data_IF_167311707947
#
_entry.id   IF_167311707947
#
_cell.length_a   1.000
_cell.length_b   1.000
_cell.length_c   1.000
_cell.angle_alpha   90.00
_cell.angle_beta   90.00
_cell.angle_gamma   90.00
#
_symmetry.space_group_name_H-M   'P 1'
#
loop_
_entity.id
_entity.type
_entity.pdbx_description
1 polymer ?
#
# COMPACT_ATOMS: atom_id res chain seq x y z
N UNK A 1 -14.83 7.75 21.13
CA UNK A 1 -13.90 8.53 20.04
C UNK A 1 -12.63 8.70 21.12
N UNK A 2 -11.73 7.41 20.54
CA UNK A 2 -10.05 7.00 20.72
C UNK A 2 -9.85 6.78 19.84
N UNK A 3 -9.89 6.35 18.93
CA UNK A 3 -9.80 6.04 17.35
C UNK A 3 -8.25 6.83 16.68
N UNK A 4 -8.09 7.80 17.22
CA UNK A 4 -7.18 8.87 16.22
C UNK A 4 -5.88 9.09 17.27
N UNK A 5 -5.79 9.14 18.47
CA UNK A 5 -4.81 9.15 19.09
C UNK A 5 -3.44 9.47 18.74
N UNK A 6 -3.11 7.66 18.39
CA UNK A 6 -1.85 7.32 18.14
C UNK A 6 -1.42 7.55 16.73
N UNK A 7 -2.54 7.73 15.64
CA UNK A 7 -2.44 8.47 14.34
C UNK A 7 -1.38 9.71 14.25
N UNK A 8 -1.49 10.32 15.22
CA UNK A 8 -1.21 11.52 15.12
C UNK A 8 0.28 11.56 15.48
N UNK A 9 0.64 10.76 16.95
CA UNK A 9 1.93 10.33 16.85
C UNK A 9 2.96 9.91 16.08
N UNK A 10 1.90 9.28 15.04
CA UNK A 10 3.09 8.41 13.77
C UNK A 10 3.57 9.60 12.55
N UNK A 11 2.82 10.26 12.65
CA UNK A 11 2.97 11.27 11.65
C UNK A 11 3.72 12.59 12.35
N UNK A 12 3.84 12.69 13.60
CA UNK A 12 4.99 13.63 14.25
C UNK A 12 5.71 13.14 14.64
N UNK A 13 7.20 13.89 14.54
CA UNK A 13 8.62 13.90 14.80
C UNK A 13 8.72 12.21 15.44
N UNK A 14 10.19 12.33 15.46
CA UNK A 14 10.92 10.59 15.60
C UNK A 14 10.78 10.92 17.12
N UNK A 15 9.96 10.11 17.96
CA UNK A 15 10.57 9.77 19.38
C UNK A 15 11.26 8.74 20.18
N UNK A 16 12.91 8.98 19.69
CA UNK A 16 13.50 7.88 20.04
C UNK A 16 13.38 6.42 20.39
N UNK A 17 13.19 5.77 19.81
CA UNK A 17 14.61 4.03 20.27
C UNK A 17 13.38 3.08 19.72
N UNK A 18 13.00 2.46 19.05
CA UNK A 18 12.87 0.71 18.70
C UNK A 18 13.00 1.00 16.96
N UNK A 19 14.17 0.41 16.86
CA UNK A 19 14.50 0.82 15.39
C UNK A 19 14.06 -0.92 14.94
N UNK A 20 12.89 -0.46 14.21
CA UNK A 20 12.74 -1.76 13.67
C UNK A 20 13.59 -2.13 12.57
N UNK A 21 13.63 -3.42 11.86
CA UNK A 21 14.66 -3.53 11.62
C UNK A 21 14.54 -3.16 10.18
N UNK A 22 15.38 -2.20 8.95
CA UNK A 22 15.63 -1.72 7.64
C UNK A 22 14.54 -2.55 6.55
N UNK A 23 13.51 -1.94 6.59
CA UNK A 23 13.37 -2.80 4.77
C UNK A 23 13.77 -2.54 4.10
N UNK A 24 14.56 -2.69 3.37
CA UNK A 24 15.32 -2.19 2.42
C UNK A 24 14.47 -2.30 1.26
N UNK A 25 13.75 -1.41 0.70
CA UNK A 25 13.04 -0.95 -0.56
C UNK A 25 13.29 -1.43 -1.29
N UNK A 26 12.78 -2.10 -2.07
CA UNK A 26 13.52 -2.61 -3.30
C UNK A 26 13.75 -1.61 -4.51
N UNK A 27 15.51 -1.91 -4.48
CA UNK A 27 16.28 -0.81 -5.06
C UNK A 27 15.73 -0.36 -6.12
N UNK A 28 15.35 1.13 -6.61
CA UNK A 28 14.51 1.58 -7.66
C UNK A 28 13.36 1.98 -7.82
N UNK A 29 12.50 0.95 -7.14
CA UNK A 29 10.91 1.07 -6.95
C UNK A 29 10.58 2.27 -6.62
N UNK A 30 9.83 3.08 -7.46
CA UNK A 30 9.31 4.22 -7.15
C UNK A 30 7.92 4.73 -7.61
N UNK A 31 6.88 5.49 -6.87
CA UNK A 31 5.71 6.17 -8.21
C UNK A 31 6.41 6.69 -9.13
N UNK A 32 5.65 5.90 -10.33
CA UNK A 32 5.36 6.37 -12.04
C UNK A 32 4.76 8.25 -11.75
N UNK A 33 4.73 9.02 -12.57
CA UNK A 33 4.60 10.56 -12.84
C UNK A 33 2.79 9.80 -13.27
N UNK A 34 2.02 10.50 -12.66
CA UNK A 34 0.48 10.48 -12.08
C UNK A 34 -0.12 10.15 -11.17
N UNK A 35 -1.81 9.99 -10.80
CA UNK A 35 -2.53 10.06 -9.47
C UNK A 35 -1.85 8.54 -9.24
N UNK A 36 -2.21 8.12 -7.91
CA UNK A 36 -2.08 6.80 -6.55
C UNK A 36 -3.37 6.69 -6.63
N UNK A 37 -3.69 5.64 -7.21
CA UNK A 37 -5.30 5.23 -6.62
C UNK A 37 -5.12 4.33 -4.97
N UNK A 38 -5.83 4.69 -4.41
CA UNK A 38 -6.12 4.12 -2.95
C UNK A 38 -7.12 3.73 -2.81
N UNK A 39 -7.00 2.00 -2.63
CA UNK A 39 -8.52 1.47 -2.69
C UNK A 39 -8.84 0.62 -1.91
N UNK A 40 -9.85 0.98 -0.51
CA UNK A 40 -10.14 0.81 0.88
C UNK A 40 -11.17 -0.70 1.25
N UNK A 41 -10.79 -1.27 1.84
CA UNK A 41 -12.43 -2.26 2.08
C UNK A 41 -12.07 -2.43 3.82
N UNK A 42 -13.57 -1.80 4.35
CA UNK A 42 -13.26 -1.60 5.60
C UNK A 42 -14.84 -2.65 6.10
N UNK A 43 -14.30 -3.24 7.43
CA UNK A 43 -15.67 -3.68 7.83
C UNK A 43 -16.19 -2.41 9.48
N UNK A 44 -15.30 -1.87 9.77
CA UNK A 44 -15.04 -1.21 10.94
C UNK A 44 -14.81 0.32 11.05
N UNK A 45 -13.82 0.73 9.67
CA UNK A 45 -13.35 1.85 9.46
C UNK A 45 -11.96 1.91 9.77
N UNK A 46 -11.46 1.11 9.74
CA UNK A 46 -10.19 1.09 10.45
C UNK A 46 -8.94 1.52 9.24
N UNK A 47 -9.47 0.46 7.71
CA UNK A 47 -8.69 0.85 6.29
C UNK A 47 -9.07 1.91 5.96
N UNK A 48 -9.98 2.65 6.13
CA UNK A 48 -10.53 4.01 5.99
C UNK A 48 -9.61 4.79 6.56
N UNK A 49 -9.58 5.13 7.99
CA UNK A 49 -8.62 5.61 8.41
C UNK A 49 -7.29 5.93 7.94
N UNK A 50 -6.79 4.24 7.65
CA UNK A 50 -5.33 4.22 7.24
C UNK A 50 -5.18 4.25 5.90
N UNK A 51 -6.27 4.07 4.91
CA UNK A 51 -6.13 4.77 3.64
C UNK A 51 -6.22 6.33 3.62
N UNK A 52 -7.24 7.29 4.35
CA UNK A 52 -6.89 8.66 4.43
C UNK A 52 -5.07 9.05 5.08
N UNK A 53 -4.88 8.88 6.01
CA UNK A 53 -3.59 8.98 6.70
C UNK A 53 -2.56 8.95 5.52
N UNK A 54 -2.72 7.73 4.96
CA UNK A 54 -1.90 6.93 3.66
C UNK A 54 -1.57 8.38 2.47
N UNK A 55 -3.41 8.57 2.11
CA UNK A 55 -3.41 10.07 1.45
C UNK A 55 -2.80 11.19 1.79
N UNK A 56 -2.57 11.52 2.96
CA UNK A 56 -2.17 13.14 3.89
C UNK A 56 -0.86 12.39 3.47
N UNK A 57 -0.46 11.59 3.82
CA UNK A 57 1.03 11.16 3.64
C UNK A 57 1.84 11.49 1.95
N UNK A 58 1.13 10.90 1.13
CA UNK A 58 1.34 11.09 0.12
C UNK A 58 1.12 12.72 -0.50
N UNK A 59 0.12 13.15 0.25
CA UNK A 59 -0.35 14.77 0.03
C UNK A 59 1.08 15.71 0.52
N UNK A 60 1.66 15.19 1.27
CA UNK A 60 3.32 16.05 1.77
C UNK A 60 3.71 15.87 1.01
N UNK A 61 3.84 14.99 0.43
CA UNK A 61 5.05 15.09 -0.54
C UNK A 61 5.10 15.44 -2.13
N UNK A 62 3.64 15.86 -2.28
CA UNK A 62 3.09 16.73 -3.45
C UNK A 62 2.31 15.63 -4.33
N UNK A 63 2.51 14.51 -3.93
CA UNK A 63 2.01 13.12 -4.93
C UNK A 63 0.14 13.44 -4.89
N UNK A 64 -0.36 13.39 -6.09
CA UNK A 64 -1.42 13.28 -6.52
C UNK A 64 -2.00 11.58 -5.94
N UNK A 65 -3.38 11.69 -5.08
CA UNK A 65 -4.04 10.44 -4.77
C UNK A 65 -5.38 10.45 -4.75
N UNK A 66 -6.04 9.37 -4.82
CA UNK A 66 -7.48 9.52 -4.74
C UNK A 66 -7.85 7.98 -4.44
N UNK A 67 -8.89 8.10 -2.98
CA UNK A 67 -9.47 6.86 -2.37
C UNK A 67 -10.75 6.49 -3.10
N UNK A 68 -10.71 5.00 -3.40
CA UNK A 68 -11.76 4.86 -3.48
C UNK A 68 -12.02 3.62 -2.86
N UNK A 69 -13.67 3.35 -2.69
CA UNK A 69 -13.67 2.22 -1.88
C UNK A 69 -14.33 0.98 -2.76
N UNK A 70 -13.90 -0.07 -2.43
CA UNK A 70 -14.27 -1.41 -3.35
C UNK A 70 -15.24 -1.37 -3.80
N UNK A 71 -16.80 -0.81 -3.36
CA UNK A 71 -17.74 -0.87 -4.00
C UNK A 71 -17.88 -0.03 -5.32
N UNK A 72 -16.67 0.77 -5.55
CA UNK A 72 -17.20 1.22 -6.43
C UNK A 72 -15.14 1.03 -7.76
N UNK A 73 -14.78 0.06 -7.19
CA UNK A 73 -13.65 -0.66 -8.14
C UNK A 73 -14.50 -1.66 -9.07
N UNK A 74 -14.31 -1.18 -9.90
CA UNK A 74 -13.93 -2.54 -11.29
C UNK A 74 -12.89 -2.76 -12.11
N UNK A 75 -12.80 -3.81 -12.85
CA UNK A 75 -12.02 -4.35 -13.18
C UNK A 75 -11.73 -3.42 -14.19
N UNK A 76 -12.48 -2.50 -15.17
CA UNK A 76 -11.66 -1.17 -15.97
C UNK A 76 -11.19 -0.42 -15.64
N UNK A 77 -11.42 -0.45 -14.41
CA UNK A 77 -10.58 0.96 -13.27
C UNK A 77 -9.18 0.47 -12.85
N UNK A 78 -9.12 -0.86 -12.73
CA UNK A 78 -7.72 -1.42 -12.58
C UNK A 78 -7.02 -2.05 -13.97
N UNK A 79 -7.50 -2.21 -15.11
CA UNK A 79 -6.83 -1.94 -15.96
C UNK A 79 -6.55 -0.73 -16.69
N UNK A 80 -7.08 -0.33 -16.41
CA UNK A 80 -6.50 1.33 -16.57
C UNK A 80 -5.30 2.13 -15.72
N UNK A 81 -5.70 1.79 -14.30
CA UNK A 81 -4.37 2.01 -13.30
C UNK A 81 -3.02 1.29 -13.47
N UNK A 82 -1.93 2.85 -13.38
CA UNK A 82 -1.08 2.52 -13.33
C UNK A 82 -0.49 1.73 -12.03
N UNK A 83 -0.99 2.42 -10.56
CA UNK A 83 -0.56 2.49 -9.68
C UNK A 83 -1.66 2.29 -8.58
N UNK A 84 -1.63 1.28 -7.78
CA UNK A 84 -2.82 1.31 -6.78
C UNK A 84 -2.30 1.22 -5.33
N UNK A 85 -2.70 1.46 -4.40
CA UNK A 85 -2.29 1.07 -3.00
C UNK A 85 -3.67 0.45 -2.53
N UNK A 86 -3.65 -0.83 -2.00
CA UNK A 86 -4.46 -1.46 -1.72
C UNK A 86 -4.66 -1.59 0.24
N UNK A 87 -6.05 -1.16 0.89
CA UNK A 87 -6.00 -1.20 2.68
C UNK A 87 -7.30 -2.17 2.41
N UNK A 88 -6.77 -3.43 3.38
CA UNK A 88 -7.85 -4.29 2.97
C UNK A 88 -7.86 -5.22 4.23
N UNK A 89 -9.44 -4.95 4.75
CA UNK A 89 -9.93 -5.82 6.14
C UNK A 89 -10.02 -7.39 5.88
N UNK A 90 -10.05 -8.22 6.40
CA UNK A 90 -10.71 -9.28 6.48
C UNK A 90 -11.45 -9.56 7.98
N UNK A 91 -13.03 -10.39 7.21
CA UNK A 91 -13.92 -10.53 8.10
C UNK A 91 -14.09 -12.10 8.90
N UNK A 92 -14.53 -12.15 9.48
CA UNK A 92 -14.77 -13.54 10.00
C UNK A 92 -13.52 -14.89 10.18
N UNK A 93 -13.44 -15.73 9.23
CA UNK A 93 -13.15 -16.80 8.57
C UNK A 93 -12.25 -16.61 7.12
N UNK A 94 -12.05 -15.51 7.40
CA UNK A 94 -10.85 -15.23 5.87
C UNK A 94 -11.75 -14.24 4.63
N UNK A 95 -13.12 -14.12 4.79
CA UNK A 95 -13.97 -13.50 4.32
C UNK A 95 -13.95 -12.13 3.92
N UNK A 96 -13.95 -11.47 2.81
CA UNK A 96 -14.14 -10.14 2.01
C UNK A 96 -14.73 -8.68 2.92
N UNK A 97 -14.97 -7.61 3.33
CA UNK A 97 -15.59 -7.12 3.89
C UNK A 97 -17.05 -6.50 3.24
N UNK A 98 -18.26 -6.57 3.33
CA UNK A 98 -19.01 -6.78 2.79
C UNK A 98 -18.98 -5.71 1.72
N UNK A 99 -18.82 -4.69 1.43
CA UNK A 99 -18.36 -3.79 0.45
C UNK A 99 -17.40 -4.32 -0.27
N UNK A 100 -16.65 -5.46 -0.67
CA UNK A 100 -15.72 -6.12 -1.55
C UNK A 100 -16.51 -7.01 -1.85
N UNK A 101 -17.48 -7.96 -1.39
CA UNK A 101 -18.37 -8.95 -1.74
C UNK A 101 -18.46 -9.06 -2.79
N UNK A 102 -18.79 -8.27 -3.37
CA UNK A 102 -19.05 -8.36 -4.97
C UNK A 102 -17.81 -8.29 -6.08
N UNK A 103 -17.35 -7.08 -5.88
CA UNK A 103 -15.83 -7.19 -6.36
C UNK A 103 -15.02 -9.15 -6.41
N UNK A 104 -15.13 -9.20 -4.87
CA UNK A 104 -14.46 -10.75 -4.62
C UNK A 104 -14.96 -11.69 -5.68
N UNK A 105 -16.40 -11.90 -5.68
CA UNK A 105 -17.86 -12.78 -6.32
C UNK A 105 -17.32 -12.47 -7.96
N UNK A 106 -17.19 -11.05 -8.07
CA UNK A 106 -17.50 -11.37 -9.79
C UNK A 106 -15.94 -11.04 -10.39
N UNK A 107 -15.09 -9.90 -9.66
CA UNK A 107 -14.08 -9.20 -10.30
C UNK A 107 -13.42 -9.99 -10.44
N UNK A 108 -12.66 -10.66 -9.26
CA UNK A 108 -11.95 -11.86 -9.08
C UNK A 108 -12.00 -13.45 -9.25
N UNK A 109 -13.24 -13.46 -9.71
CA UNK A 109 -13.43 -14.46 -10.54
C UNK A 109 -12.59 -15.42 -11.70
N UNK A 110 -11.98 -14.17 -12.31
CA UNK A 110 -11.15 -14.43 -13.29
C UNK A 110 -9.80 -13.83 -13.40
N UNK A 111 -8.89 -14.15 -14.04
CA UNK A 111 -7.70 -13.04 -13.93
C UNK A 111 -7.96 -12.05 -14.87
N UNK A 112 -7.27 -10.80 -14.72
CA UNK A 112 -7.62 -9.51 -15.41
C UNK A 112 -6.12 -9.26 -16.20
N UNK A 113 -6.44 -8.72 -17.25
CA UNK A 113 -5.31 -7.66 -18.27
C UNK A 113 -4.47 -6.32 -17.33
N UNK A 114 -3.99 -7.10 -16.21
CA UNK A 114 -3.02 -6.19 -14.89
C UNK A 114 -1.80 -5.86 -15.38
N UNK A 115 -0.85 -6.05 -16.20
CA UNK A 115 0.41 -6.17 -16.35
C UNK A 115 1.08 -4.89 -15.99
N UNK A 116 0.77 -3.93 -16.54
CA UNK A 116 0.63 -2.17 -16.63
C UNK A 116 0.84 -1.83 -14.88
N UNK A 117 -0.74 -2.96 -14.33
CA UNK A 117 -0.49 -2.08 -12.95
C UNK A 117 0.97 -2.62 -12.17
N UNK A 118 1.01 -1.37 -10.86
CA UNK A 118 2.21 -1.80 -9.88
C UNK A 118 0.90 -1.49 -8.61
N UNK A 119 1.40 -2.47 -7.54
CA UNK A 119 0.45 -2.31 -6.72
C UNK A 119 1.53 -2.60 -4.95
N UNK A 120 0.78 -1.92 -3.76
CA UNK A 120 1.38 -2.08 -2.84
C UNK A 120 0.35 -2.84 -2.05
N UNK A 121 -0.07 -3.63 -0.82
CA UNK A 121 -1.12 -4.30 -0.29
C UNK A 121 -1.03 -4.35 1.29
N UNK A 122 -1.62 -3.53 1.57
CA UNK A 122 -1.61 -3.63 3.21
C UNK A 122 -2.93 -4.48 3.87
N UNK A 123 -2.56 -5.58 4.30
CA UNK A 123 -3.52 -6.61 4.72
C UNK A 123 -3.76 -6.92 6.34
N UNK A 124 -5.19 -6.39 6.82
CA UNK A 124 -5.40 -6.48 7.84
C UNK A 124 -6.54 -7.30 8.36
N UNK A 125 -6.18 -8.34 9.60
CA UNK A 125 -6.79 -9.38 10.30
C UNK A 125 -6.73 -9.14 11.82
N UNK A 126 -7.06 -10.46 12.40
CA UNK A 126 -6.57 -11.09 13.62
C UNK A 126 -6.45 -12.40 13.26
N UNK A 127 -5.36 -12.80 14.13
CA UNK A 127 -4.65 -14.14 14.69
C UNK A 127 -5.60 -14.96 15.18
N UNK A 128 -6.58 -14.43 16.02
CA UNK A 128 -7.45 -15.19 16.58
C UNK A 128 -8.32 -16.11 15.94
N UNK A 129 -8.38 -15.74 14.60
CA UNK A 129 -9.21 -16.69 13.57
C UNK A 129 -8.25 -17.58 12.74
N UNK A 130 -8.74 -18.42 11.89
CA UNK A 130 -8.12 -19.70 11.15
C UNK A 130 -7.41 -18.61 10.51
N UNK A 131 -8.18 -18.33 9.58
CA UNK A 131 -7.93 -17.43 8.04
C UNK A 131 -7.47 -15.70 8.20
N UNK A 132 -6.34 -15.81 9.16
CA UNK A 132 -5.97 -14.67 9.06
C UNK A 132 -5.28 -13.85 7.92
N UNK A 133 -5.59 -12.36 7.73
CA UNK A 133 -5.64 -11.69 6.62
C UNK A 133 -5.93 -12.57 5.30
N UNK A 134 -6.80 -13.43 4.92
CA UNK A 134 -7.71 -13.93 4.21
C UNK A 134 -7.88 -13.94 3.03
N UNK A 135 -8.25 -12.94 3.51
CA UNK A 135 -8.97 -11.71 1.81
C UNK A 135 -8.09 -11.24 1.33
N UNK A 136 -6.99 -10.14 1.98
CA UNK A 136 -5.76 -9.88 1.72
C UNK A 136 -4.59 -10.80 0.68
N UNK A 137 -4.94 -11.98 1.27
CA UNK A 137 -4.13 -12.75 0.56
C UNK A 137 -5.15 -13.39 -0.84
N UNK A 138 -5.67 -13.96 -0.76
CA UNK A 138 -6.94 -13.80 -1.85
C UNK A 138 -6.61 -12.98 -2.96
N UNK A 139 -6.86 -11.61 -2.19
CA UNK A 139 -6.32 -10.70 -3.83
C UNK A 139 -5.25 -10.41 -4.05
N UNK A 140 -3.89 -10.84 -3.21
CA UNK A 140 -2.51 -10.48 -3.51
C UNK A 140 -2.92 -11.70 -4.44
N UNK A 141 -3.09 -12.69 -4.36
CA UNK A 141 -3.05 -13.90 -5.34
C UNK A 141 -3.37 -13.89 -6.44
N UNK A 142 -4.65 -13.09 -6.72
CA UNK A 142 -5.40 -12.75 -8.12
C UNK A 142 -5.17 -11.87 -8.39
N UNK A 143 -4.00 -10.71 -8.15
CA UNK A 143 -3.39 -9.51 -8.95
C UNK A 143 -2.24 -10.31 -9.25
N UNK A 144 -1.40 -11.00 -8.83
CA UNK A 144 -0.05 -11.97 -9.64
C UNK A 144 -0.61 -12.52 -10.63
N UNK A 145 -1.94 -13.51 -10.28
CA UNK A 145 -2.54 -14.23 -11.88
C UNK A 145 -2.64 -13.19 -12.64
N UNK A 146 -3.34 -11.93 -12.12
CA UNK A 146 -3.65 -10.93 -13.60
C UNK A 146 -2.56 -10.53 -14.00
N UNK A 147 -1.31 -10.94 -13.55
CA UNK A 147 -0.20 -10.17 -14.60
C UNK A 147 0.63 -8.69 -13.12
N UNK A 148 -0.23 -7.97 -12.39
CA UNK A 148 -0.05 -6.75 -11.64
C UNK A 148 1.80 -7.22 -10.48
N UNK A 149 2.56 -6.00 -10.71
CA UNK A 149 3.67 -6.66 -9.86
C UNK A 149 3.44 -5.74 -8.91
N UNK A 150 4.02 -6.53 -7.58
CA UNK A 150 3.92 -5.88 -6.20
C UNK A 150 5.50 -5.25 -6.09
N UNK A 151 5.04 -3.67 -5.67
CA UNK A 151 6.08 -2.76 -4.72
C UNK A 151 6.97 -3.62 -4.24
N UNK A 152 6.31 -4.37 -3.36
CA UNK A 152 6.62 -4.92 -1.65
C UNK A 152 6.18 -6.01 -1.35
N UNK A 153 6.40 -6.67 -0.47
CA UNK A 153 5.55 -7.88 -0.55
C UNK A 153 4.69 -7.54 0.64
N UNK A 154 3.16 -8.31 0.41
CA UNK A 154 1.98 -7.93 1.49
C UNK A 154 2.30 -7.71 2.87
N UNK A 155 2.43 -6.81 3.14
CA UNK A 155 2.24 -6.39 4.44
C UNK A 155 0.51 -6.88 5.48
N UNK A 156 1.16 -8.05 5.94
CA UNK A 156 0.23 -8.47 7.29
C UNK A 156 -0.34 -7.91 8.56
N UNK A 157 -1.31 -7.14 9.46
CA UNK A 157 -1.38 -6.17 9.91
C UNK A 157 -2.09 -7.19 11.39
N UNK A 158 -1.45 -7.85 12.38
CA UNK A 158 -2.29 -8.18 12.95
C UNK A 158 -2.99 -7.69 14.12
N UNK A 159 -4.27 -7.21 13.86
CA UNK A 159 -5.00 -6.13 14.79
C UNK A 159 -5.04 -4.83 14.94
N UNK A 160 -3.68 -4.49 15.52
CA UNK A 160 -3.51 -3.25 15.41
C UNK A 160 -1.82 -3.03 15.51
N UNK A 161 -1.47 -3.83 15.49
CA UNK A 161 0.17 -4.24 15.32
C UNK A 161 1.05 -3.06 14.57
N UNK A 162 1.69 -2.27 15.68
CA UNK A 162 2.36 -0.82 15.02
C UNK A 162 3.44 -0.85 14.19
N UNK A 163 3.84 -2.07 14.43
CA UNK A 163 5.24 -1.98 13.90
C UNK A 163 4.97 -2.48 12.52
N UNK A 164 3.32 -3.13 11.69
CA UNK A 164 3.44 -3.42 10.75
C UNK A 164 3.29 -2.40 9.77
N UNK A 165 1.92 -1.75 11.13
CA UNK A 165 1.67 -0.21 10.21
C UNK A 165 3.05 0.88 9.88
N UNK A 166 3.96 0.95 10.86
CA UNK A 166 5.09 1.62 10.25
C UNK A 166 6.32 1.18 9.27
N UNK A 167 5.82 -0.01 9.11
CA UNK A 167 6.16 -0.67 7.95
C UNK A 167 5.99 -0.28 6.55
N UNK A 168 4.85 -0.28 6.97
CA UNK A 168 3.19 -0.14 5.89
C UNK A 168 4.07 1.36 5.21
N UNK A 169 3.78 2.77 6.39
CA UNK A 169 4.55 3.84 6.32
C UNK A 169 5.65 4.20 5.69
N UNK A 170 6.63 3.51 5.95
CA UNK A 170 7.94 3.81 5.83
C UNK A 170 8.35 3.47 4.01
N UNK A 171 7.46 1.88 3.99
CA UNK A 171 7.35 1.83 2.21
C UNK A 171 6.74 2.59 1.44
N UNK A 172 5.82 3.42 1.88
CA UNK A 172 4.36 4.37 0.92
C UNK A 172 5.58 5.60 0.80
N UNK A 173 6.56 6.16 2.36
CA UNK A 173 7.48 7.02 2.52
C UNK A 173 9.15 6.50 0.97
N UNK A 174 9.10 5.46 1.15
CA UNK A 174 10.32 5.16 0.44
C UNK A 174 10.02 5.27 -1.39
N UNK A 175 8.75 4.87 -1.85
CA UNK A 175 8.41 4.99 -3.05
C UNK A 175 7.67 6.64 -3.25
N UNK A 176 7.66 7.21 -2.73
CA UNK A 176 7.58 8.65 -2.73
C UNK A 176 8.77 9.63 -2.53
N UNK A 177 9.69 9.10 -2.05
CA UNK A 177 10.78 10.16 -2.25
C UNK A 177 11.46 10.33 -3.84
N UNK A 178 12.15 11.65 -3.46
CA UNK A 178 12.42 12.08 -4.97
C UNK A 178 13.61 11.39 -5.35
N UNK A 179 14.10 11.12 -6.73
CA UNK A 179 15.07 10.80 -7.04
C UNK A 179 16.32 11.36 -7.07
N UNK A 180 17.37 11.06 -6.34
CA UNK A 180 18.37 11.43 -5.81
C UNK A 180 19.31 11.89 -6.86
N UNK A 181 19.34 12.81 -7.10
CA UNK A 181 20.12 13.30 -8.30
C UNK A 181 21.38 12.81 -8.18
N UNK A 182 21.54 12.41 -9.33
CA UNK A 182 23.06 11.60 -9.41
C UNK A 182 24.15 12.73 -9.49
N UNK A 183 24.83 12.73 -8.62
CA UNK A 183 25.81 13.60 -8.42
C UNK A 183 26.94 13.19 -9.62
N UNK A 184 26.48 14.35 -10.33
CA UNK A 184 27.73 13.81 -11.52
C UNK A 184 29.28 14.06 -11.03
N UNK A 185 29.95 13.32 -11.04
CA UNK A 185 31.28 13.42 -10.69
C UNK A 185 31.77 14.26 -11.69
N UNK A 186 32.39 14.96 -11.27
CA UNK A 186 33.20 15.95 -12.42
C UNK A 186 34.18 15.45 -12.68
N UNK A 187 34.34 15.27 -14.07
CA UNK A 187 35.35 14.68 -15.15
C UNK A 187 36.57 15.63 -15.08
N UNK A 188 37.68 15.12 -13.86
CA UNK A 188 39.09 15.29 -13.70
C UNK A 188 39.52 15.69 -14.94
N UNK A 189 39.70 16.25 -15.87
CA UNK A 189 40.48 16.70 -17.12
C UNK A 189 42.11 16.45 -16.32
N UNK A 190 42.62 15.67 -16.69
CA UNK A 190 44.20 15.66 -16.56
C UNK A 190 44.47 16.47 -17.57
N UNK A 191 45.17 17.17 -16.71
CA UNK A 191 46.48 18.33 -17.61
C UNK A 191 47.88 17.34 -18.39
N UNK A 192 47.84 17.61 -19.55
CA UNK A 192 48.90 17.14 -20.00
C UNK A 192 50.16 18.19 -19.64
N UNK A 193 51.16 17.78 -19.98
CA UNK A 193 52.58 18.01 -18.96
C UNK A 193 53.29 18.87 -20.90
#
# INVERSE_FOLDING_TARGET
MFRLAWLRELIGEPAGGHEAPPVEPVAGMRFAPGPVLIACASQTGVAEDLAAATREQLRAVGIVSRVADFEALDRAMLETASQVLFLVSTTCDGDPPDMAATFSRTTMAQPASLAPLRYGLLALGDRGYEDFCGFGRALDAWLQASGAQAWFPRIEVDDEDAAALERWHAQVAALAAPVAAQRDHPCQAERPA
#
